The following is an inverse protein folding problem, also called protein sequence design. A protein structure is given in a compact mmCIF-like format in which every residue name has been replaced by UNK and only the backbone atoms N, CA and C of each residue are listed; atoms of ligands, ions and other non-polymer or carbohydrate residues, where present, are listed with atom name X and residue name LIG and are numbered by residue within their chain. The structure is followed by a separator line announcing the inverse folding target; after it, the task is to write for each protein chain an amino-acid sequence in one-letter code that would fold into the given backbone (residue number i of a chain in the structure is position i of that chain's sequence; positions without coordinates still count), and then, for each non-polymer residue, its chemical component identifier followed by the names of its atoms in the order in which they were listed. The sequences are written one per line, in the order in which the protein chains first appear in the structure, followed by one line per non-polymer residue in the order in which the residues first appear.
data_IF_490732207729
#
_entry.id   IF_490732207729
#
_cell.length_a   1.000
_cell.length_b   1.000
_cell.length_c   1.000
_cell.angle_alpha   90.00
_cell.angle_beta   90.00
_cell.angle_gamma   90.00
#
_symmetry.space_group_name_H-M   'P 1'
#
loop_
_entity.id
_entity.type
_entity.pdbx_description
1 polymer ?
#
# COMPACT_ATOMS: atom_id res chain seq x y z
N UNK A 1 -40.75 24.80 -4.14
CA UNK A 1 -39.12 24.33 -3.60
C UNK A 1 -38.83 23.43 -4.71
N UNK A 2 -37.74 24.46 -4.74
CA UNK A 2 -36.68 24.55 -5.87
C UNK A 2 -36.17 23.38 -5.86
N UNK A 3 -35.97 22.32 -6.89
CA UNK A 3 -34.83 21.29 -6.70
C UNK A 3 -33.37 22.28 -7.22
N UNK A 4 -32.70 22.16 -6.59
CA UNK A 4 -31.62 23.37 -6.71
C UNK A 4 -30.61 21.57 -7.28
N UNK A 5 -30.43 21.23 -8.58
CA UNK A 5 -29.64 20.30 -9.19
C UNK A 5 -28.77 20.33 -8.64
N UNK A 6 -27.86 19.66 -8.09
CA UNK A 6 -26.63 19.63 -7.61
C UNK A 6 -25.50 20.21 -9.47
N UNK A 7 -25.07 21.07 -9.24
CA UNK A 7 -24.35 21.45 -10.61
C UNK A 7 -23.21 20.50 -10.64
N UNK A 8 -23.38 19.47 -12.01
CA UNK A 8 -21.72 18.61 -11.80
C UNK A 8 -21.08 19.80 -12.53
N UNK A 9 -19.88 19.59 -11.72
CA UNK A 9 -18.88 20.80 -12.15
C UNK A 9 -18.05 19.58 -13.17
N UNK A 10 -18.67 19.92 -14.63
CA UNK A 10 -18.15 19.77 -15.99
C UNK A 10 -16.88 20.19 -15.74
N UNK A 11 -16.33 18.77 -16.11
CA UNK A 11 -14.53 18.48 -16.15
C UNK A 11 -14.68 18.14 -17.52
N UNK A 12 -14.06 18.86 -18.53
CA UNK A 12 -13.65 19.26 -19.92
C UNK A 12 -13.25 17.87 -20.57
N UNK A 13 -12.52 17.21 -19.66
CA UNK A 13 -11.67 15.67 -20.19
C UNK A 13 -11.96 14.63 -18.99
N UNK A 14 -12.94 14.34 -18.59
CA UNK A 14 -12.96 13.51 -17.15
C UNK A 14 -12.29 12.09 -17.27
N UNK A 15 -12.42 11.38 -18.56
CA UNK A 15 -11.31 10.41 -18.88
C UNK A 15 -9.57 10.57 -18.28
N UNK A 16 -9.11 11.75 -19.23
CA UNK A 16 -7.49 12.10 -18.99
C UNK A 16 -7.29 12.69 -17.44
N UNK A 17 -8.44 13.25 -16.71
CA UNK A 17 -8.21 13.45 -15.34
C UNK A 17 -8.16 12.10 -14.53
N UNK A 18 -8.66 11.29 -14.65
CA UNK A 18 -8.75 9.76 -14.43
C UNK A 18 -7.48 9.11 -14.27
N UNK A 19 -6.77 9.11 -15.82
CA UNK A 19 -5.46 8.63 -16.04
C UNK A 19 -4.31 9.24 -15.23
N UNK A 20 -4.40 10.96 -15.09
CA UNK A 20 -3.57 11.43 -14.70
C UNK A 20 -3.86 10.88 -12.75
N UNK A 21 -5.05 10.95 -12.00
CA UNK A 21 -4.77 10.78 -10.75
C UNK A 21 -4.50 9.20 -10.68
N UNK A 22 -4.66 8.32 -11.44
CA UNK A 22 -3.80 6.59 -11.61
C UNK A 22 -2.22 6.70 -11.84
N UNK A 23 -2.06 7.58 -12.86
CA UNK A 23 -0.72 8.25 -13.00
C UNK A 23 0.03 8.37 -11.35
N UNK A 24 -0.54 9.56 -10.99
CA UNK A 24 -0.40 9.94 -9.46
C UNK A 24 -0.18 8.34 -8.35
N UNK A 25 -1.36 8.04 -8.30
CA UNK A 25 -1.03 7.17 -7.34
C UNK A 25 0.04 5.89 -7.79
N UNK A 26 0.03 5.18 -9.56
CA UNK A 26 1.08 4.52 -9.82
C UNK A 26 2.59 5.12 -8.97
N UNK A 27 2.96 6.08 -9.05
CA UNK A 27 4.29 6.35 -8.83
C UNK A 27 4.67 6.53 -7.48
N UNK A 28 3.88 7.05 -6.78
CA UNK A 28 3.92 6.97 -5.17
C UNK A 28 3.78 5.66 -4.35
N UNK A 29 2.67 4.60 -5.51
CA UNK A 29 3.05 3.28 -5.29
C UNK A 29 4.54 2.68 -5.19
N UNK A 30 4.80 2.90 -6.36
CA UNK A 30 5.96 2.30 -7.07
C UNK A 30 7.32 2.50 -6.12
N UNK A 31 7.59 4.14 -5.74
CA UNK A 31 8.42 4.17 -4.87
C UNK A 31 8.33 3.94 -3.25
N UNK A 32 7.34 3.39 -2.99
CA UNK A 32 6.98 2.73 -1.37
C UNK A 32 7.35 1.17 -1.92
N UNK A 33 7.05 1.10 -3.28
CA UNK A 33 7.35 -0.79 -3.19
C UNK A 33 8.94 -1.01 -3.43
N UNK A 34 9.43 -0.43 -4.23
CA UNK A 34 10.74 -0.70 -4.86
C UNK A 34 11.95 -0.58 -4.04
N UNK A 35 12.05 -0.12 -2.83
CA UNK A 35 12.78 -0.31 -1.99
C UNK A 35 13.24 -1.59 -1.19
N UNK A 36 11.86 -2.28 -1.17
CA UNK A 36 11.58 -3.73 -0.05
C UNK A 36 12.95 -4.53 -1.17
N UNK A 37 12.82 -4.86 -2.56
CA UNK A 37 13.43 -6.14 -3.25
C UNK A 37 14.55 -5.17 -3.29
N UNK A 38 14.60 -3.83 -3.35
CA UNK A 38 16.21 -3.24 -3.47
C UNK A 38 17.09 -3.62 -2.46
N UNK A 39 16.34 -3.76 -1.54
CA UNK A 39 17.35 -4.50 0.39
C UNK A 39 18.48 -5.25 0.17
N UNK A 40 18.66 -6.42 -0.60
CA UNK A 40 20.13 -6.77 -0.82
C UNK A 40 21.34 -5.91 -0.88
N UNK A 41 20.92 -5.07 -1.90
CA UNK A 41 21.64 -3.87 -2.67
C UNK A 41 22.46 -2.89 -1.85
N UNK A 42 20.92 -2.23 -1.28
CA UNK A 42 20.94 -1.24 -0.46
C UNK A 42 21.95 -1.73 1.05
N UNK A 43 21.58 -2.38 1.40
CA UNK A 43 22.34 -3.03 2.89
C UNK A 43 23.79 -2.95 2.11
N UNK A 44 24.20 -3.68 1.24
CA UNK A 44 25.93 -3.76 0.59
C UNK A 44 25.97 -2.46 0.67
N UNK A 45 25.66 -1.32 -0.27
CA UNK A 45 26.05 -0.28 -0.58
C UNK A 45 26.64 0.44 0.68
N UNK A 46 25.76 0.80 1.44
CA UNK A 46 25.62 1.29 2.64
C UNK A 46 26.49 0.83 3.94
N UNK A 47 26.42 -0.41 3.60
CA UNK A 47 26.95 -1.13 4.68
C UNK A 47 25.94 -1.17 6.15
N UNK A 48 24.58 -1.53 5.96
CA UNK A 48 23.78 -1.14 6.72
C UNK A 48 23.16 -2.45 7.30
N UNK A 49 22.62 -2.64 9.00
CA UNK A 49 22.33 -3.69 9.15
C UNK A 49 20.83 -4.23 8.85
N UNK A 50 20.19 -4.70 8.53
CA UNK A 50 19.14 -5.32 8.21
C UNK A 50 17.80 -4.42 9.71
N UNK A 51 18.09 -3.97 10.87
CA UNK A 51 17.02 -2.89 11.39
C UNK A 51 17.28 -1.84 10.82
N UNK A 52 18.37 -1.18 10.06
CA UNK A 52 18.90 0.10 9.94
C UNK A 52 17.93 0.18 7.92
N UNK A 53 18.00 -1.10 7.79
CA UNK A 53 17.38 -1.15 6.58
C UNK A 53 15.90 -1.25 6.90
N UNK A 54 15.36 -1.59 7.85
CA UNK A 54 13.66 -1.84 8.26
C UNK A 54 13.25 -0.61 8.44
N UNK A 55 13.83 0.47 8.81
CA UNK A 55 13.91 2.10 9.17
C UNK A 55 13.64 2.53 7.91
N UNK A 56 14.22 2.38 6.57
CA UNK A 56 14.08 2.96 5.33
C UNK A 56 12.48 2.48 4.71
N UNK A 57 12.56 1.82 4.85
CA UNK A 57 11.13 0.55 4.46
C UNK A 57 10.11 1.67 5.57
N UNK A 58 10.29 1.71 6.51
CA UNK A 58 9.04 2.07 7.66
C UNK A 58 9.10 3.62 7.54
N UNK A 59 10.03 4.10 7.46
CA UNK A 59 9.86 5.74 7.09
C UNK A 59 9.11 6.61 6.35
N UNK A 60 9.04 6.04 5.39
CA UNK A 60 7.78 6.49 4.28
C UNK A 60 6.47 5.85 4.76
N UNK A 61 6.30 4.65 5.50
CA UNK A 61 4.96 4.22 6.18
C UNK A 61 4.54 5.01 6.84
N UNK A 62 4.93 5.44 8.06
CA UNK A 62 5.09 5.89 9.28
C UNK A 62 4.76 7.30 8.60
N UNK A 63 5.52 8.42 7.72
CA UNK A 63 5.94 9.54 7.34
C UNK A 63 4.54 9.55 6.53
N UNK A 64 3.60 8.96 6.26
CA UNK A 64 2.76 8.70 5.03
C UNK A 64 1.31 8.49 6.24
N UNK A 65 1.54 8.09 7.24
CA UNK A 65 0.02 7.98 7.88
C UNK A 65 0.07 9.06 9.00
N UNK A 66 1.31 9.80 9.36
CA UNK A 66 1.09 10.98 9.82
C UNK A 66 0.56 12.05 8.97
N UNK A 67 1.21 12.17 8.00
CA UNK A 67 1.09 13.41 6.54
C UNK A 67 -0.40 13.18 6.50
N UNK A 68 -1.00 11.71 6.26
CA UNK A 68 -2.11 11.51 5.80
C UNK A 68 -3.31 11.78 6.69
N UNK A 69 -3.03 11.53 7.86
CA UNK A 69 -3.82 11.77 9.38
C UNK A 69 -4.03 12.95 9.36
N UNK A 70 -2.81 14.00 9.21
CA UNK A 70 -3.23 15.26 9.62
C UNK A 70 -3.63 16.05 8.29
N UNK A 71 -2.99 15.49 7.45
CA UNK A 71 -3.95 15.96 6.11
C UNK A 71 -5.14 16.22 6.01
N UNK A 72 -6.01 15.01 6.31
CA UNK A 72 -7.49 15.24 6.63
C UNK A 72 -8.33 16.43 7.01
N UNK A 73 -7.47 17.28 8.23
CA UNK A 73 -8.14 18.20 8.67
C UNK A 73 -7.49 19.20 8.05
N UNK A 74 -7.01 19.63 7.31
CA UNK A 74 -6.39 20.35 6.73
C UNK A 74 -6.71 20.91 5.29
N UNK A 75 -6.70 19.22 4.37
CA UNK A 75 -7.14 19.69 2.77
C UNK A 75 -8.12 19.98 2.27
N UNK A 76 -9.21 19.96 3.55
CA UNK A 76 -10.52 20.19 2.78
C UNK A 76 -10.71 22.05 2.84
N UNK A 77 -9.42 22.86 3.62
CA UNK A 77 -9.63 24.12 3.13
C UNK A 77 -8.71 24.74 1.76
N UNK A 78 -8.43 24.06 1.14
CA UNK A 78 -7.24 24.38 0.14
C UNK A 78 -7.91 23.79 -1.27
N UNK A 79 -7.43 24.28 -2.16
CA UNK A 79 -8.37 23.80 -3.86
C UNK A 79 -7.57 22.63 -3.86
N UNK A 80 -8.24 21.58 -4.72
CA UNK A 80 -8.03 20.39 -4.83
C UNK A 80 -6.74 20.38 -5.37
N UNK A 81 -7.04 21.17 -6.77
CA UNK A 81 -6.12 21.10 -7.88
C UNK A 81 -4.39 21.83 -6.83
N UNK A 82 -4.41 22.86 -6.70
CA UNK A 82 -3.15 23.22 -5.56
C UNK A 82 -2.67 22.57 -4.93
N UNK A 83 -3.82 21.73 -3.89
CA UNK A 83 -2.94 20.57 -3.24
C UNK A 83 -2.30 19.64 -3.76
N UNK A 84 -2.99 19.04 -4.36
CA UNK A 84 -2.39 18.01 -5.44
C UNK A 84 -1.19 18.40 -6.02
N UNK A 85 -1.00 19.36 -6.58
CA UNK A 85 0.24 19.74 -6.97
C UNK A 85 1.27 20.13 -6.86
N UNK A 86 0.95 20.81 -5.34
CA UNK A 86 2.05 21.02 -4.22
C UNK A 86 2.76 19.69 -3.34
N UNK A 87 1.76 19.07 -3.56
CA UNK A 87 2.20 17.71 -2.80
C UNK A 87 2.73 16.81 -3.60
N UNK A 88 2.52 16.81 -4.81
CA UNK A 88 3.11 15.53 -5.97
C UNK A 88 4.32 16.20 -6.49
N UNK A 89 4.19 17.48 -6.52
CA UNK A 89 5.81 18.10 -6.76
C UNK A 89 6.43 18.45 -5.82
N UNK A 90 6.42 17.86 -4.22
CA UNK A 90 6.90 18.25 -3.23
C UNK A 90 7.57 16.23 -3.32
N UNK A 91 6.68 15.39 -3.77
CA UNK A 91 6.73 14.26 -3.82
C UNK A 91 7.53 13.53 -4.47
N UNK A 92 7.79 14.39 -6.32
CA UNK A 92 8.75 14.10 -6.84
C UNK A 92 10.29 14.77 -6.75
N UNK A 93 10.76 15.86 -5.55
CA UNK A 93 11.32 16.35 -5.26
C UNK A 93 11.91 15.57 -4.67
N UNK A 94 11.29 15.10 -3.25
CA UNK A 94 11.78 14.16 -2.35
C UNK A 94 12.34 12.32 -3.42
N UNK A 95 11.52 12.04 -3.91
CA UNK A 95 11.88 10.96 -5.38
C UNK A 95 13.49 10.96 -5.83
N UNK A 96 13.66 12.36 -5.86
CA UNK A 96 14.88 12.82 -6.85
C UNK A 96 15.71 13.15 -5.71
N UNK A 97 15.33 13.00 -4.35
CA UNK A 97 16.56 13.22 -3.53
C UNK A 97 16.77 11.56 -2.87
N UNK A 98 16.03 10.42 -3.13
CA UNK A 98 16.31 9.37 -3.05
C UNK A 98 17.49 8.84 -3.47
N UNK A 99 16.95 9.30 -4.97
CA UNK A 99 18.06 9.45 -6.33
C UNK A 99 19.58 9.93 -5.92
N UNK A 100 19.85 10.58 -5.41
CA UNK A 100 21.19 11.81 -5.06
C UNK A 100 21.33 11.52 -3.68
N UNK A 101 20.77 10.72 -3.00
CA UNK A 101 21.48 10.42 -1.54
C UNK A 101 22.31 9.92 -1.14
N UNK A 102 23.81 10.55 -0.94
CA UNK A 102 25.17 10.16 -0.40
C UNK A 102 25.22 9.38 0.77
N UNK A 103 24.33 9.30 1.59
CA UNK A 103 24.32 8.72 2.82
C UNK A 103 23.08 7.92 3.04
N UNK A 104 23.34 7.68 4.08
CA UNK A 104 21.83 6.35 4.80
C UNK A 104 20.84 7.61 5.31
N UNK A 105 21.84 8.46 6.08
CA UNK A 105 20.57 9.29 6.80
C UNK A 105 20.13 9.99 6.05
N UNK A 106 20.75 10.69 4.68
CA UNK A 106 19.98 11.19 3.40
C UNK A 106 19.05 10.81 2.99
N UNK A 107 19.43 9.25 2.58
CA UNK A 107 18.09 8.53 1.83
C UNK A 107 17.23 8.42 2.97
N UNK A 108 17.16 8.25 4.41
CA UNK A 108 16.23 8.11 5.14
C UNK A 108 15.15 9.61 5.15
N UNK A 109 16.36 10.58 5.71
CA UNK A 109 15.61 11.91 5.21
C UNK A 109 14.35 11.79 4.35
N UNK A 110 14.94 11.49 2.74
CA UNK A 110 14.39 11.73 1.57
C UNK A 110 13.54 10.84 1.84
N UNK A 111 13.16 9.52 2.26
CA UNK A 111 12.04 9.05 2.63
C UNK A 111 11.48 9.23 3.06
N UNK A 112 11.43 9.63 4.54
CA UNK A 112 10.79 10.51 5.20
C UNK A 112 9.97 11.33 4.29
N UNK A 113 9.87 12.31 3.75
CA UNK A 113 9.69 13.41 2.64
C UNK A 113 8.71 12.90 1.95
N UNK A 114 9.14 11.77 1.07
CA UNK A 114 8.77 11.46 0.34
C UNK A 114 7.18 10.51 0.43
N UNK A 115 7.24 10.09 1.99
CA UNK A 115 6.13 9.58 2.51
C UNK A 115 5.19 10.40 2.79
N UNK A 116 6.00 11.80 3.42
CA UNK A 116 4.86 12.52 3.90
C UNK A 116 4.16 13.31 2.69
N UNK A 117 4.76 13.48 1.80
CA UNK A 117 3.97 14.32 0.55
C UNK A 117 3.04 13.25 -0.48
N UNK A 118 4.07 11.73 -0.50
CA UNK A 118 2.82 11.19 -1.01
C UNK A 118 1.81 10.09 -0.03
N UNK A 119 1.80 10.38 0.47
CA UNK A 119 1.19 9.30 1.86
C UNK A 119 -0.65 10.88 1.62
N UNK A 120 -0.42 12.16 1.85
CA UNK A 120 -1.30 12.95 1.55
C UNK A 120 -1.94 13.44 0.13
N UNK A 121 -0.90 13.11 -0.66
CA UNK A 121 -1.23 13.28 -2.21
C UNK A 121 -2.19 11.78 -3.06
N UNK A 122 -1.91 10.92 -2.02
CA UNK A 122 -3.11 9.75 -2.48
C UNK A 122 -4.41 10.07 -1.58
N UNK A 123 -4.27 10.31 -0.22
CA UNK A 123 -5.77 11.02 -0.04
C UNK A 123 -6.62 11.81 -0.65
N UNK A 124 -5.66 13.15 -1.29
CA UNK A 124 -6.05 14.01 -2.15
C UNK A 124 -6.81 13.38 -3.26
N UNK A 125 -6.04 12.69 -3.94
CA UNK A 125 -6.47 11.56 -5.01
C UNK A 125 -7.88 10.79 -5.11
N UNK A 126 -8.25 10.57 -3.59
CA UNK A 126 -8.95 9.84 -3.27
C UNK A 126 -10.54 10.93 -3.18
N UNK A 127 -10.56 12.25 -2.76
CA UNK A 127 -11.30 13.22 -2.59
C UNK A 127 -11.59 13.78 -3.19
N UNK A 128 -10.64 13.67 -4.67
CA UNK A 128 -10.98 14.22 -5.85
C UNK A 128 -11.89 13.47 -6.62
N UNK A 129 -11.68 11.89 -6.27
CA UNK A 129 -12.74 11.25 -7.40
C UNK A 129 -14.39 11.15 -6.68
N UNK A 130 -14.12 11.57 -5.05
CA UNK A 130 -15.24 11.67 -4.41
C UNK A 130 -16.19 12.45 -5.23
N UNK A 131 -15.24 13.90 -5.34
CA UNK A 131 -15.56 15.31 -5.60
C UNK A 131 -16.29 15.46 -7.16
N UNK A 132 -15.61 14.86 -8.22
CA UNK A 132 -15.83 14.71 -9.80
C UNK A 132 -16.55 13.93 -10.16
N UNK A 133 -16.65 12.83 -9.56
CA UNK A 133 -17.17 11.53 -10.63
C UNK A 133 -18.18 11.56 -9.75
N UNK A 134 -19.33 11.37 -10.72
CA UNK A 134 -21.12 11.31 -10.49
C UNK A 134 -21.12 9.71 -9.47
N UNK A 135 -22.52 9.54 -8.43
CA UNK A 135 -22.11 8.66 -7.90
C UNK A 135 -22.28 6.90 -8.48
N UNK A 136 -23.02 6.80 -9.89
CA UNK A 136 -23.22 6.08 -10.40
C UNK A 136 -21.76 5.50 -11.14
N UNK A 137 -20.99 6.06 -11.51
CA UNK A 137 -19.65 6.13 -11.74
C UNK A 137 -18.28 5.59 -11.50
N UNK A 138 -18.80 6.13 -9.63
CA UNK A 138 -17.62 6.56 -8.91
C UNK A 138 -16.76 4.81 -8.61
N UNK A 139 -17.51 3.45 -8.86
CA UNK A 139 -16.66 2.32 -8.34
C UNK A 139 -16.05 2.29 -9.72
N UNK A 140 -16.38 2.38 -11.20
CA UNK A 140 -15.65 2.11 -12.38
C UNK A 140 -14.39 3.22 -12.12
N UNK A 141 -14.36 4.36 -11.91
CA UNK A 141 -13.42 5.54 -11.90
C UNK A 141 -12.20 4.98 -10.92
N UNK A 142 -13.20 4.49 -9.04
CA UNK A 142 -12.03 3.89 -8.41
C UNK A 142 -11.42 3.01 -8.68
N UNK A 143 -12.42 1.68 -9.36
CA UNK A 143 -11.15 0.43 -9.84
C UNK A 143 -10.21 0.89 -11.01
N UNK A 144 -10.03 1.91 -11.71
CA UNK A 144 -8.88 2.71 -12.22
C UNK A 144 -7.90 3.15 -11.49
N UNK A 145 -8.19 3.80 -10.83
CA UNK A 145 -7.44 4.78 -10.04
C UNK A 145 -6.36 3.45 -9.12
N UNK A 146 -6.98 2.42 -8.59
CA UNK A 146 -6.88 0.97 -7.57
C UNK A 146 -5.95 0.56 -8.71
N UNK A 147 -6.04 0.17 -10.16
CA UNK A 147 -5.12 -0.44 -10.85
C UNK A 147 -3.46 0.13 -10.67
N UNK A 148 -3.64 1.24 -10.51
CA UNK A 148 -2.29 1.37 -10.25
C UNK A 148 -0.93 0.40 -9.82
N UNK A 149 -1.88 0.13 -7.98
CA UNK A 149 -1.16 -0.94 -7.29
C UNK A 149 -0.95 -2.06 -8.11
N UNK A 150 -1.78 -3.05 -8.58
CA UNK A 150 -1.04 -4.30 -9.36
C UNK A 150 -0.60 -3.87 -10.33
N UNK A 151 -0.31 -2.83 -10.97
CA UNK A 151 0.84 -2.06 -12.39
C UNK A 151 1.72 -1.86 -12.03
N UNK A 152 2.43 -1.24 -10.46
CA UNK A 152 3.44 -0.96 -10.05
C UNK A 152 4.35 -2.19 -9.74
N UNK A 153 3.05 -3.05 -9.60
CA UNK A 153 3.86 -4.59 -8.86
C UNK A 153 4.24 -5.15 -10.07
N UNK A 154 3.75 -5.11 -11.19
CA UNK A 154 3.63 -6.25 -12.21
C UNK A 154 4.75 -5.56 -13.43
N UNK A 155 4.99 -3.71 -13.66
CA UNK A 155 5.57 -3.63 -14.03
C UNK A 155 6.49 -2.81 -13.55
N UNK A 156 5.95 -1.83 -12.61
CA UNK A 156 7.09 -1.18 -12.12
C UNK A 156 8.36 -1.49 -11.15
N UNK A 157 7.82 -2.16 -10.51
CA UNK A 157 8.76 -3.10 -9.33
C UNK A 157 10.06 -4.26 -10.19
N UNK A 158 9.84 -5.15 -11.13
CA UNK A 158 10.46 -5.79 -12.35
C UNK A 158 11.16 -4.77 -13.16
N UNK A 159 10.61 -3.82 -13.79
CA UNK A 159 11.24 -2.75 -14.79
C UNK A 159 12.44 -1.99 -13.56
N UNK A 160 11.93 -1.38 -12.75
CA UNK A 160 12.46 -0.91 -11.95
C UNK A 160 14.15 -1.52 -11.00
N UNK A 161 14.10 -3.05 -10.65
CA UNK A 161 14.53 -3.77 -10.33
C UNK A 161 15.83 -4.23 -11.79
N UNK A 162 15.48 -4.24 -12.64
CA UNK A 162 16.00 -4.52 -14.43
C UNK A 162 16.94 -2.86 -14.08
N UNK A 163 16.37 -1.89 -14.30
CA UNK A 163 17.35 -0.42 -14.08
C UNK A 163 18.23 -0.63 -13.00
N UNK A 164 17.89 -0.67 -11.47
CA UNK A 164 18.79 -1.12 -10.79
C UNK A 164 20.07 -1.94 -11.14
N UNK A 165 19.86 -3.41 -11.73
CA UNK A 165 20.69 -4.46 -12.13
C UNK A 165 21.63 -4.23 -13.16
N UNK A 166 21.45 -2.83 -14.03
CA UNK A 166 22.18 -2.76 -14.95
C UNK A 166 22.79 -1.00 -15.00
N UNK A 167 22.25 -0.41 -14.21
CA UNK A 167 23.23 0.79 -13.77
C UNK A 167 23.27 1.31 -12.56
N UNK A 168 22.43 1.02 -11.72
CA UNK A 168 22.97 1.11 -10.10
C UNK A 168 21.64 1.27 -8.59
N UNK A 169 21.19 1.52 -7.77
CA UNK A 169 20.36 1.53 -6.66
C UNK A 169 19.29 2.87 -6.86
N UNK A 170 20.32 3.78 -7.67
CA UNK A 170 19.58 5.19 -7.74
C UNK A 170 18.48 5.25 -8.89
N UNK A 171 19.14 4.04 -9.93
CA UNK A 171 18.10 4.35 -11.59
C UNK A 171 16.83 4.26 -11.55
N UNK A 172 15.77 3.92 -10.24
CA UNK A 172 14.97 3.32 -10.42
C UNK A 172 14.23 4.91 -9.91
N UNK A 173 14.65 5.30 -8.88
CA UNK A 173 14.42 6.55 -8.29
C UNK A 173 14.22 7.72 -9.02
N UNK A 174 15.45 7.82 -10.25
CA UNK A 174 15.70 8.57 -11.47
C UNK A 174 14.51 8.77 -12.04
N UNK A 175 13.97 7.49 -12.44
CA UNK A 175 12.62 6.84 -13.92
C UNK A 175 11.69 7.42 -12.67
N UNK A 176 11.78 7.00 -11.40
CA UNK A 176 10.50 7.58 -10.62
C UNK A 176 9.97 8.95 -10.82
N UNK A 177 11.27 9.88 -10.83
CA UNK A 177 11.45 11.25 -10.68
C UNK A 177 10.88 11.78 -12.05
N UNK A 178 12.02 11.52 -12.93
CA UNK A 178 11.19 11.62 -14.52
C UNK A 178 10.02 11.64 -14.83
N UNK A 179 9.24 10.27 -14.31
CA UNK A 179 7.81 10.39 -14.78
C UNK A 179 7.07 10.65 -14.10
N UNK A 180 7.09 11.29 -12.16
CA UNK A 180 6.47 12.36 -11.59
C UNK A 180 6.62 14.13 -12.25
N UNK A 181 7.84 14.29 -12.82
CA UNK A 181 7.33 14.77 -13.36
C UNK A 181 6.93 15.66 -15.13
N UNK A 182 6.73 14.53 -15.59
CA UNK A 182 5.35 14.41 -17.12
C UNK A 182 4.18 14.09 -16.39
N UNK A 183 3.94 13.72 -15.38
CA UNK A 183 2.69 13.08 -15.07
C UNK A 183 2.35 14.78 -13.77
N UNK A 184 3.16 15.59 -13.41
CA UNK A 184 2.94 16.89 -13.23
C UNK A 184 2.19 17.56 -13.89
N UNK A 185 3.12 17.98 -15.04
CA UNK A 185 3.20 18.92 -16.30
C UNK A 185 1.77 18.47 -16.74
N UNK A 186 1.66 17.37 -16.98
CA UNK A 186 -0.35 16.80 -17.15
C UNK A 186 -1.02 17.40 -16.25
N UNK A 187 -1.03 16.95 -15.32
CA UNK A 187 -1.56 17.14 -14.02
C UNK A 187 -1.85 18.73 -13.55
N UNK A 188 -0.67 19.71 -14.24
CA UNK A 188 -1.17 21.32 -14.41
C UNK A 188 -1.87 21.53 -14.75
N UNK A 189 -2.04 20.93 -16.57
CA UNK A 189 -2.66 21.57 -17.50
C UNK A 189 -4.34 20.72 -17.53
N UNK A 190 -4.44 19.62 -16.96
CA UNK A 190 -5.57 18.84 -16.76
C UNK A 190 -6.84 18.56 -15.60
N UNK A 191 -6.04 19.13 -14.45
CA UNK A 191 -6.66 18.79 -13.35
C UNK A 191 -7.33 20.39 -13.42
N UNK A 192 -8.55 20.25 -12.57
CA UNK A 192 -9.29 21.38 -12.61
C UNK A 192 -9.24 22.22 -11.18
N UNK A 193 -9.55 23.49 -10.83
CA UNK A 193 -9.91 23.78 -9.73
C UNK A 193 -11.07 23.48 -9.07
N UNK A 194 -11.31 22.62 -7.83
CA UNK A 194 -12.14 22.10 -7.54
C UNK A 194 -12.45 22.63 -5.85
N UNK A 195 -13.13 23.35 -5.46
CA UNK A 195 -13.21 23.37 -3.60
C UNK A 195 -13.53 22.41 -3.56
N UNK A 196 -13.68 22.10 -2.07
CA UNK A 196 -14.80 21.06 -1.45
C UNK A 196 -16.08 21.88 -1.39
N UNK A 197 -17.10 21.12 -2.07
CA UNK A 197 -18.54 21.52 -1.88
C UNK A 197 -19.24 21.44 -0.86
N UNK A 198 -18.23 20.53 0.00
CA UNK A 198 -19.53 20.31 1.42
C UNK A 198 -17.99 20.34 2.46
N UNK A 199 -17.47 21.58 3.11
CA UNK A 199 -16.69 21.06 4.27
C UNK A 199 -17.32 20.65 5.00
N UNK A 200 -16.69 19.48 5.79
CA UNK A 200 -17.22 19.92 7.26
C UNK A 200 -17.43 20.32 8.39
N UNK A 201 -18.72 20.34 8.77
CA UNK A 201 -18.55 21.18 9.85
C UNK A 201 -17.65 21.39 11.22
N UNK A 202 -17.70 20.42 11.36
CA UNK A 202 -17.27 19.87 12.57
C UNK A 202 -16.06 18.54 12.57
N UNK A 203 -15.12 18.62 11.67
CA UNK A 203 -14.33 17.50 11.48
C UNK A 203 -13.76 16.98 12.62
N UNK A 204 -13.57 17.45 13.78
CA UNK A 204 -12.54 17.17 14.98
C UNK A 204 -13.99 15.95 16.04
N UNK A 205 -15.40 16.90 15.97
CA UNK A 205 -16.13 15.95 16.39
C UNK A 205 -16.43 14.90 15.99
N UNK A 206 -16.66 14.76 14.70
CA UNK A 206 -16.76 13.83 13.69
C UNK A 206 -15.53 12.50 13.93
N UNK A 207 -14.12 13.13 13.89
CA UNK A 207 -13.43 12.36 14.14
C UNK A 207 -13.42 11.22 15.38
N UNK A 208 -13.65 12.20 16.79
CA UNK A 208 -13.74 11.90 18.30
C UNK A 208 -14.63 10.90 18.33
N UNK A 209 -15.65 11.13 17.47
CA UNK A 209 -16.75 9.96 17.30
C UNK A 209 -16.60 8.80 16.62
N UNK A 210 -15.72 8.81 15.50
CA UNK A 210 -15.11 7.50 14.53
C UNK A 210 -14.34 6.57 15.64
N UNK A 211 -13.31 7.68 16.27
CA UNK A 211 -12.19 6.79 16.78
C UNK A 211 -12.72 6.43 18.63
N UNK A 212 -13.76 6.72 19.11
CA UNK A 212 -14.58 6.14 20.34
C UNK A 212 -15.49 5.56 20.16
N UNK A 213 -16.02 5.05 18.38
CA UNK A 213 -16.66 3.77 18.61
C UNK A 213 -16.28 2.23 18.57
N UNK A 214 -16.55 1.74 19.60
CA UNK A 214 -15.75 0.02 19.14
C UNK A 214 -16.36 -0.75 18.55
N UNK A 215 -17.21 -0.42 17.53
CA UNK A 215 -17.46 -1.41 16.10
C UNK A 215 -16.16 -0.94 15.58
N UNK A 216 -15.98 0.38 15.23
CA UNK A 216 -14.57 1.07 14.50
C UNK A 216 -13.32 0.78 15.20
N UNK A 217 -13.01 0.43 16.70
CA UNK A 217 -11.51 0.45 16.78
C UNK A 217 -11.34 -0.87 16.59
N UNK A 218 -12.41 -2.10 16.57
CA UNK A 218 -12.47 -3.57 16.22
C UNK A 218 -11.74 -3.43 14.55
N UNK A 219 -12.73 -2.65 13.71
CA UNK A 219 -12.17 -2.60 12.35
C UNK A 219 -10.88 -1.81 12.25
N UNK A 220 -10.63 -1.26 13.08
CA UNK A 220 -8.87 -0.08 12.52
C UNK A 220 -8.11 -1.44 13.63
N UNK A 221 -8.30 -2.37 14.22
CA UNK A 221 -6.94 -3.32 14.57
C UNK A 221 -7.40 -4.48 13.69
N UNK A 222 -8.53 -5.11 13.46
CA UNK A 222 -8.67 -5.90 11.96
C UNK A 222 -7.53 -5.66 10.84
N UNK A 223 -7.83 -4.18 10.51
CA UNK A 223 -7.10 -3.76 9.54
C UNK A 223 -5.65 -3.37 9.70
N UNK A 224 -5.30 -2.83 10.94
CA UNK A 224 -4.03 -3.34 11.11
C UNK A 224 -3.09 -4.20 11.27
N UNK A 225 -3.49 -5.59 12.12
CA UNK A 225 -3.10 -7.14 11.59
C UNK A 225 -3.48 -7.48 10.34
N UNK A 226 -4.09 -7.26 9.47
CA UNK A 226 -4.31 -7.66 7.87
C UNK A 226 -3.14 -7.13 7.34
N UNK A 227 -2.98 -5.82 7.84
CA UNK A 227 -1.32 -4.91 6.94
C UNK A 227 -0.60 -5.47 7.60
N UNK A 228 -0.28 -5.44 8.97
CA UNK A 228 1.20 -5.89 9.67
C UNK A 228 1.66 -7.16 8.93
N UNK A 229 0.91 -8.20 9.24
CA UNK A 229 0.85 -9.63 8.52
C UNK A 229 1.45 -9.60 7.55
N UNK A 230 1.69 -9.31 6.38
CA UNK A 230 2.39 -9.10 5.21
C UNK A 230 3.24 -8.18 5.44
N UNK A 231 3.08 -6.75 5.77
CA UNK A 231 4.61 -6.01 5.65
C UNK A 231 5.51 -5.97 6.99
N UNK A 232 5.65 -7.27 7.56
CA UNK A 232 6.65 -7.86 8.38
C UNK A 232 7.88 -8.65 7.62
N UNK A 233 6.99 -9.38 6.60
CA UNK A 233 7.72 -10.53 5.58
C UNK A 233 8.09 -9.98 4.23
N UNK A 234 7.61 -8.88 4.06
CA UNK A 234 7.87 -8.18 2.45
C UNK A 234 9.50 -7.63 2.28
N UNK A 235 9.72 -6.94 3.38
CA UNK A 235 10.59 -6.26 3.45
C UNK A 235 12.05 -7.10 3.09
N UNK A 236 12.34 -8.51 4.02
CA UNK A 236 13.17 -9.12 4.10
C UNK A 236 12.99 -10.24 3.21
N UNK A 237 12.15 -10.22 2.25
CA UNK A 237 11.96 -11.66 1.24
C UNK A 237 12.76 -11.75 0.57
N UNK A 238 12.79 -9.97 -0.55
CA UNK A 238 14.43 -9.89 -1.25
C UNK A 238 15.88 -10.75 -0.64
N UNK A 239 15.90 -9.86 0.32
CA UNK A 239 16.98 -10.07 1.25
C UNK A 239 17.44 -11.36 1.65
N UNK A 240 16.70 -12.39 2.20
CA UNK A 240 16.50 -13.84 2.34
C UNK A 240 16.54 -14.54 0.93
N UNK A 241 16.05 -14.07 0.25
CA UNK A 241 16.70 -15.12 -1.42
C UNK A 241 17.83 -14.75 -1.73
N UNK A 242 18.54 -13.63 -1.65
CA UNK A 242 19.64 -13.77 -2.08
C UNK A 242 20.94 -14.11 -0.67
N UNK A 243 20.52 -14.04 0.31
CA UNK A 243 21.39 -14.12 1.48
C UNK A 243 21.26 -15.48 1.76
N UNK A 244 20.06 -16.47 1.80
CA UNK A 244 19.62 -17.45 2.09
C UNK A 244 19.16 -18.54 1.45
N UNK A 245 18.87 -18.48 0.28
CA UNK A 245 18.46 -18.93 -0.59
C UNK A 245 19.31 -19.17 -1.98
N UNK A 246 20.37 -18.27 -1.72
CA UNK A 246 21.67 -18.15 -3.09
C UNK A 246 21.24 -17.94 -3.98
N UNK A 247 19.54 -17.20 -4.25
CA UNK A 247 19.72 -16.78 -5.13
C UNK A 247 20.48 -15.26 -5.98
N UNK A 248 20.66 -14.72 -7.09
CA UNK A 248 21.37 -13.83 -7.54
C UNK A 248 20.33 -12.49 -7.91
N UNK A 249 20.78 -11.02 -7.69
CA UNK A 249 20.15 -9.72 -7.08
C UNK A 249 19.63 -9.73 -9.02
N UNK A 250 20.31 -9.93 -9.81
CA UNK A 250 19.50 -10.02 -11.30
C UNK A 250 18.41 -11.29 -11.48
N UNK A 251 18.05 -12.12 -10.47
CA UNK A 251 16.76 -13.44 -11.14
C UNK A 251 15.57 -12.44 -10.06
N UNK A 252 15.37 -11.58 -9.56
CA UNK A 252 14.67 -10.70 -8.31
C UNK A 252 13.71 -9.92 -9.57
N UNK A 253 14.06 -9.25 -10.47
CA UNK A 253 12.78 -8.94 -11.32
C UNK A 253 11.73 -10.11 -12.11
N UNK A 254 12.24 -10.70 -12.16
CA UNK A 254 11.56 -12.28 -13.15
C UNK A 254 10.42 -13.11 -12.21
N UNK A 255 11.25 -13.59 -10.55
CA UNK A 255 10.72 -13.32 -9.51
C UNK A 255 9.92 -12.57 -9.08
N UNK A 256 9.38 -11.16 -8.84
CA UNK A 256 8.54 -10.29 -8.57
C UNK A 256 7.59 -10.11 -9.90
N UNK A 257 8.13 -10.05 -11.21
CA UNK A 257 7.41 -10.52 -12.57
C UNK A 257 6.13 -11.45 -12.52
N UNK A 258 6.93 -12.80 -11.85
CA UNK A 258 6.02 -14.00 -11.77
C UNK A 258 4.92 -13.84 -10.84
N UNK A 259 5.18 -12.83 -9.90
CA UNK A 259 4.02 -13.00 -8.00
C UNK A 259 3.25 -11.52 -8.70
N UNK A 260 3.78 -10.57 -9.11
CA UNK A 260 2.52 -9.97 -10.00
C UNK A 260 1.64 -10.08 -10.96
N UNK A 261 2.10 -10.64 -11.70
CA UNK A 261 1.22 -11.76 -13.12
C UNK A 261 0.04 -12.82 -12.36
N UNK A 262 0.88 -13.49 -11.52
CA UNK A 262 0.02 -14.19 -10.80
C UNK A 262 -1.32 -13.46 -9.81
N UNK A 263 -0.79 -12.24 -9.14
CA UNK A 263 -1.82 -11.51 -8.72
C UNK A 263 -2.35 -10.96 -9.21
N UNK A 264 -2.71 -10.71 -10.76
CA UNK A 264 -3.40 -9.78 -11.84
C UNK A 264 -4.69 -10.82 -12.11
N UNK A 265 -4.06 -12.19 -12.11
CA UNK A 265 -5.04 -13.18 -12.77
C UNK A 265 -5.82 -13.55 -11.19
N UNK A 266 -5.08 -13.78 -10.48
CA UNK A 266 -5.85 -13.65 -9.12
C UNK A 266 -7.03 -13.39 -8.66
N UNK A 267 -6.74 -11.65 -8.48
CA UNK A 267 -7.60 -10.97 -7.44
C UNK A 267 -8.95 -10.50 -8.60
N UNK A 268 -9.22 -10.79 -9.71
CA UNK A 268 -10.62 -10.83 -10.00
C UNK A 268 -11.40 -12.16 -9.87
N UNK A 269 -11.22 -13.27 -9.40
CA UNK A 269 -10.92 -14.37 -9.34
C UNK A 269 -11.57 -14.37 -8.04
N UNK A 270 -10.63 -14.14 -6.95
CA UNK A 270 -10.88 -13.97 -5.37
C UNK A 270 -11.91 -12.79 -4.97
N UNK A 271 -12.06 -11.81 -5.98
CA UNK A 271 -12.98 -10.65 -5.88
C UNK A 271 -14.34 -11.36 -6.03
N UNK A 272 -14.78 -11.69 -7.09
CA UNK A 272 -15.90 -12.77 -7.45
C UNK A 272 -16.12 -13.83 -6.12
N UNK A 273 -15.34 -14.73 -5.61
CA UNK A 273 -15.49 -15.73 -4.63
C UNK A 273 -15.80 -14.83 -3.14
N UNK A 274 -15.12 -13.81 -2.85
CA UNK A 274 -15.91 -12.56 -2.03
C UNK A 274 -17.40 -12.75 -2.00
N UNK A 275 -17.62 -12.06 -3.22
CA UNK A 275 -19.52 -11.44 -3.83
C UNK A 275 -20.53 -13.16 -3.79
N UNK A 276 -19.54 -14.26 -4.04
CA UNK A 276 -20.48 -15.13 -3.76
C UNK A 276 -20.26 -15.59 -2.91
N UNK A 277 -19.41 -16.65 -1.55
CA UNK A 277 -19.82 -16.81 -0.57
C UNK A 277 -18.98 -15.90 0.56
N UNK A 278 -19.31 -16.91 1.85
CA UNK A 278 -19.22 -16.01 3.23
C UNK A 278 -17.77 -15.45 3.00
N UNK A 279 -17.89 -14.39 3.31
CA UNK A 279 -16.57 -13.51 3.39
C UNK A 279 -15.65 -13.85 4.51
N UNK A 280 -15.92 -14.12 5.72
CA UNK A 280 -15.36 -14.64 6.77
C UNK A 280 -14.78 -15.74 6.28
N UNK A 281 -15.44 -17.06 5.67
CA UNK A 281 -14.73 -18.43 5.35
C UNK A 281 -13.84 -17.94 4.31
N UNK A 282 -14.13 -16.74 3.57
CA UNK A 282 -13.12 -16.78 2.36
C UNK A 282 -11.56 -15.94 2.75
N UNK A 283 -11.63 -15.53 3.93
CA UNK A 283 -10.50 -14.68 4.48
C UNK A 283 -10.00 -15.72 5.10
N UNK A 284 -10.76 -16.76 6.22
CA UNK A 284 -9.71 -17.65 6.38
C UNK A 284 -9.21 -18.76 5.79
N UNK A 285 -10.13 -19.36 4.63
CA UNK A 285 -9.72 -19.80 3.70
C UNK A 285 -7.99 -19.79 3.22
N UNK A 286 -7.98 -18.33 2.92
CA UNK A 286 -7.22 -17.31 2.13
C UNK A 286 -5.72 -16.94 3.13
N UNK A 287 -6.24 -16.54 4.59
CA UNK A 287 -5.29 -16.32 5.65
C UNK A 287 -4.67 -18.06 5.83
N UNK A 288 -5.13 -19.24 6.16
CA UNK A 288 -4.73 -20.35 5.82
C UNK A 288 -3.72 -20.84 4.95
N UNK A 289 -4.12 -20.47 3.95
CA UNK A 289 -2.98 -20.77 2.61
C UNK A 289 -1.42 -19.94 2.41
N UNK A 290 -1.85 -18.44 3.12
CA UNK A 290 -0.65 -17.46 3.18
C UNK A 290 -0.04 -17.71 4.39
N UNK A 291 -0.57 -18.27 5.47
CA UNK A 291 0.36 -18.88 6.48
C UNK A 291 1.26 -20.02 6.34
N UNK A 292 0.54 -21.55 5.50
CA UNK A 292 1.57 -22.14 4.65
C UNK A 292 2.66 -21.82 3.68
N UNK A 293 2.35 -20.51 3.24
CA UNK A 293 3.33 -20.07 2.66
C UNK A 293 4.40 -19.43 3.27
N UNK A 294 3.91 -18.34 3.91
CA UNK A 294 5.22 -17.41 4.97
C UNK A 294 5.63 -18.93 5.42
N UNK A 295 5.30 -19.79 5.86
CA UNK A 295 6.56 -20.94 6.90
C UNK A 295 7.51 -21.05 5.80
N UNK A 296 6.99 -21.92 4.64
CA UNK A 296 7.90 -22.23 3.63
C UNK A 296 9.13 -21.40 3.10
N UNK A 297 8.05 -19.67 2.43
CA UNK A 297 8.98 -18.81 2.42
C UNK A 297 9.97 -17.80 3.29
N UNK A 298 9.71 -18.23 4.43
CA UNK A 298 10.92 -17.92 5.83
C UNK A 298 11.73 -18.66 6.53
N UNK A 299 11.27 -20.40 5.83
CA UNK A 299 12.74 -21.22 5.83
C UNK A 299 13.56 -21.49 4.60
N UNK A 300 13.05 -21.10 3.52
CA UNK A 300 14.14 -20.79 2.43
C UNK A 300 15.49 -21.33 2.54
N UNK A 301 16.35 -22.01 2.64
CA UNK A 301 17.16 -22.41 2.56
C UNK A 301 18.52 -22.09 1.35
N UNK A 302 17.64 -22.65 0.06
CA UNK A 302 17.89 -22.99 -1.25
C UNK A 302 17.05 -23.26 -2.23
N UNK A 303 16.70 -22.51 -3.20
CA UNK A 303 15.80 -22.55 -4.08
C UNK A 303 16.33 -22.46 -5.51
N UNK A 304 15.92 -23.14 -6.73
CA UNK A 304 15.79 -22.97 -7.52
C UNK A 304 15.11 -21.52 -7.91
N UNK A 305 15.37 -20.44 -9.15
CA UNK A 305 14.38 -19.62 -9.48
C UNK A 305 12.91 -19.89 -9.63
N UNK A 306 12.67 -21.25 -10.52
CA UNK A 306 11.43 -21.22 -10.69
C UNK A 306 11.10 -21.43 -8.83
N UNK A 307 11.40 -22.48 -8.19
CA UNK A 307 10.50 -22.63 -7.02
C UNK A 307 10.63 -21.82 -5.90
N UNK A 308 11.32 -20.00 -6.58
CA UNK A 308 11.02 -19.01 -5.74
C UNK A 308 10.34 -18.17 -6.45
N UNK A 309 10.03 -18.43 -7.39
CA UNK A 309 9.00 -17.61 -8.30
C UNK A 309 7.39 -18.40 -7.73
N UNK A 310 7.24 -19.33 -8.07
CA UNK A 310 6.28 -19.83 -7.35
C UNK A 310 5.71 -20.06 -6.20
N UNK A 311 6.86 -20.09 -5.19
CA UNK A 311 6.29 -19.35 -3.54
C UNK A 311 6.41 -17.77 -3.44
N UNK A 312 6.81 -17.28 -4.29
CA UNK A 312 6.30 -15.47 -4.40
C UNK A 312 4.81 -15.16 -5.04
N UNK A 313 4.99 -16.10 -6.14
CA UNK A 313 3.39 -16.32 -6.98
C UNK A 313 2.24 -16.42 -5.50
N UNK A 314 2.78 -17.53 -4.98
CA UNK A 314 2.09 -18.16 -4.10
C UNK A 314 1.72 -17.06 -2.61
N UNK A 315 2.99 -16.41 -2.49
CA UNK A 315 3.03 -15.15 -1.16
C UNK A 315 2.00 -14.28 -1.52
N UNK A 316 2.35 -13.48 -3.03
CA UNK A 316 1.55 -12.23 -3.58
C UNK A 316 0.06 -12.48 -3.72
N UNK A 317 -0.30 -13.85 -4.13
CA UNK A 317 -1.46 -14.09 -4.12
C UNK A 317 -2.70 -14.13 -3.05
N UNK A 318 -2.01 -15.18 -1.66
CA UNK A 318 -2.62 -15.21 -0.81
C UNK A 318 -2.79 -13.78 0.04
N UNK A 319 -1.79 -13.08 0.25
CA UNK A 319 -1.65 -11.86 0.61
C UNK A 319 -2.55 -10.56 0.04
N UNK A 320 -2.16 -10.53 -1.18
CA UNK A 320 -3.10 -9.72 -1.74
C UNK A 320 -4.64 -10.32 -1.79
N UNK A 321 -5.15 -11.82 -1.82
CA UNK A 321 -6.46 -12.10 -1.58
C UNK A 321 -7.42 -11.74 -0.44
N UNK A 322 -6.83 -11.32 0.56
CA UNK A 322 -7.37 -11.47 1.66
C UNK A 322 -8.15 -9.69 2.04
N UNK A 323 -7.50 -8.88 1.29
CA UNK A 323 -8.21 -7.36 1.02
C UNK A 323 -9.63 -7.21 1.23
N UNK A 324 -10.02 -8.22 -0.13
CA UNK A 324 -11.04 -8.21 -1.01
C UNK A 324 -12.17 -8.39 0.68
N UNK A 325 -11.77 -9.81 0.48
CA UNK A 325 -12.96 -9.95 2.27
C UNK A 325 -13.40 -9.48 3.35
N UNK A 326 -11.72 -8.81 3.84
CA UNK A 326 -11.47 -8.17 4.94
C UNK A 326 -11.87 -6.50 4.84
N UNK A 327 -11.76 -5.87 3.69
CA UNK A 327 -12.25 -4.44 3.29
C UNK A 327 -14.08 -4.49 3.12
N UNK A 328 -14.42 -5.79 2.13
CA UNK A 328 -16.31 -5.99 1.61
C UNK A 328 -16.48 -6.05 3.56
N UNK A 329 -16.12 -6.74 4.77
CA UNK A 329 -16.12 -6.63 6.18
C UNK A 329 -16.54 -5.32 6.53
N UNK A 330 -15.28 -4.96 6.72
CA UNK A 330 -15.16 -3.32 7.33
C UNK A 330 -16.53 -2.09 6.20
N UNK A 331 -16.46 -2.11 5.14
CA UNK A 331 -17.30 -1.43 4.50
C UNK A 331 -18.56 -1.61 4.99
N UNK A 332 -19.18 -2.63 5.37
CA UNK A 332 -20.34 -3.15 5.36
C UNK A 332 -20.80 -3.16 6.64
N UNK A 333 -19.61 -3.31 7.51
CA UNK A 333 -20.19 -3.10 8.79
C UNK A 333 -20.41 -1.51 9.31
N UNK A 334 -20.01 -0.61 8.72
CA UNK A 334 -19.53 0.67 9.28
C UNK A 334 -21.28 1.67 8.62
N UNK A 335 -21.94 2.14 9.28
CA UNK A 335 -22.91 3.24 8.86
C UNK A 335 -22.44 3.91 7.91
N UNK A 336 -23.50 4.11 7.07
CA UNK A 336 -23.33 5.36 5.51
C UNK A 336 -22.67 6.53 5.49
N UNK A 337 -23.00 7.06 7.00
CA UNK A 337 -22.59 8.49 7.05
C UNK A 337 -21.37 8.92 7.49
N UNK A 338 -20.67 7.66 8.66
CA UNK A 338 -19.36 7.50 9.11
C UNK A 338 -18.20 7.01 7.97
N UNK A 339 -18.70 6.09 6.72
CA UNK A 339 -17.84 5.11 6.26
C UNK A 339 -16.68 5.95 5.11
N UNK A 340 -17.22 6.83 4.94
CA UNK A 340 -15.76 8.31 4.54
C UNK A 340 -14.86 8.68 5.54
N UNK A 341 -14.73 8.78 6.40
CA UNK A 341 -14.36 9.28 7.32
C UNK A 341 -13.97 8.30 8.27
N UNK A 342 -13.89 6.99 8.36
CA UNK A 342 -13.61 5.22 8.76
C UNK A 342 -12.69 5.17 7.77
N UNK A 343 -12.59 5.59 6.51
CA UNK A 343 -11.90 4.49 5.17
C UNK A 343 -10.48 5.25 5.44
N UNK A 344 -10.59 6.80 5.79
CA UNK A 344 -9.48 7.74 5.66
C UNK A 344 -8.44 7.33 6.85
N UNK A 345 -9.33 7.63 8.29
CA UNK A 345 -8.60 6.91 9.17
C UNK A 345 -7.84 5.35 9.44
N UNK A 346 -8.76 4.87 8.21
CA UNK A 346 -8.60 2.76 8.40
C UNK A 346 -7.10 3.12 7.37
N UNK A 347 -6.88 3.66 6.18
CA UNK A 347 -5.54 3.84 5.55
C UNK A 347 -4.58 4.42 6.06
N UNK A 348 -4.58 5.61 7.32
CA UNK A 348 -3.72 5.95 8.08
C UNK A 348 -3.59 4.63 8.83
N UNK A 349 -4.62 4.36 9.34
CA UNK A 349 -3.93 3.10 10.61
C UNK A 349 -3.04 1.74 9.43
N UNK A 350 -3.29 1.63 8.48
CA UNK A 350 -3.10 0.60 7.42
C UNK A 350 -1.35 1.13 7.25
N UNK A 351 -1.13 2.29 6.78
CA UNK A 351 0.26 2.68 6.76
C UNK A 351 1.30 3.05 8.10
N UNK A 352 0.51 2.98 9.01
CA UNK A 352 1.48 2.73 10.04
C UNK A 352 1.28 1.73 10.85
N UNK A 353 0.58 0.63 10.32
CA UNK A 353 0.63 -0.44 10.80
C UNK A 353 1.69 -1.33 9.99
N UNK A 354 1.75 -0.71 8.71
CA UNK A 354 2.74 -1.25 7.87
C UNK A 354 4.39 -1.11 8.19
N UNK A 355 4.47 0.37 8.42
CA UNK A 355 6.12 1.00 8.76
C UNK A 355 5.99 0.19 10.17
N UNK A 356 5.44 0.06 11.34
CA UNK A 356 5.73 -0.51 12.37
C UNK A 356 6.12 -2.01 12.26
N UNK A 357 5.23 -2.56 11.11
CA UNK A 357 5.64 -4.18 10.81
C UNK A 357 7.17 -4.48 10.16
N UNK A 358 7.60 -3.52 9.85
CA UNK A 358 8.55 -3.76 9.18
C UNK A 358 9.62 -2.97 10.13
N UNK A 359 9.35 -2.12 11.23
CA UNK A 359 10.85 -2.33 12.38
C UNK A 359 10.55 -3.46 13.03
N UNK A 360 9.75 -3.68 13.65
CA UNK A 360 9.31 -5.02 14.09
C UNK A 360 10.23 -6.28 13.45
N UNK A 361 10.22 -6.42 12.08
CA UNK A 361 10.71 -7.30 11.64
C UNK A 361 12.29 -7.04 11.59
N UNK A 362 12.47 -6.42 11.41
CA UNK A 362 14.08 -5.45 11.43
C UNK A 362 15.00 -5.54 12.56
N UNK A 363 14.19 -5.66 13.70
CA UNK A 363 14.33 -6.02 15.03
C UNK A 363 14.76 -7.48 15.25
N UNK A 364 14.13 -8.31 14.53
CA UNK A 364 13.63 -10.08 14.71
C UNK A 364 14.72 -10.51 13.52
N UNK A 365 15.50 -9.46 12.29
CA UNK A 365 16.49 -10.03 11.88
C UNK A 365 18.07 -9.72 11.50
N UNK A 366 18.75 -10.51 11.66
CA UNK A 366 19.94 -10.11 11.86
C UNK A 366 20.91 -10.76 11.12
N UNK A 367 22.17 -10.30 10.87
CA UNK A 367 22.78 -11.13 10.23
C UNK A 367 23.59 -11.87 10.80
N UNK A 368 24.03 -13.33 10.29
CA UNK A 368 24.79 -14.13 11.17
C UNK A 368 25.88 -14.53 10.31
N UNK A 369 26.49 -16.07 10.70
CA UNK A 369 28.06 -16.05 10.04
C UNK A 369 27.63 -16.63 8.46
N UNK A 370 28.59 -15.87 7.91
CA UNK A 370 28.36 -16.03 6.39
C UNK A 370 27.98 -15.55 5.74
N UNK A 371 26.87 -14.08 6.20
CA UNK A 371 26.40 -13.19 5.27
C UNK A 371 24.95 -13.49 5.17
N UNK A 372 24.15 -14.66 5.59
CA UNK A 372 23.02 -15.51 6.00
C UNK A 372 22.11 -14.49 6.76
N UNK A 373 21.15 -14.06 6.56
CA UNK A 373 19.92 -13.63 7.84
C UNK A 373 19.31 -14.80 8.52
N UNK A 374 19.77 -14.22 9.35
CA UNK A 374 19.24 -15.33 10.39
C UNK A 374 17.76 -14.53 11.20
N UNK A 375 17.34 -15.40 11.71
CA UNK A 375 15.52 -14.48 12.82
C UNK A 375 14.61 -14.59 11.56
N UNK A 376 14.78 -14.33 10.15
CA UNK A 376 13.63 -14.32 9.47
C UNK A 376 12.26 -15.20 9.82
N UNK A 377 12.43 -16.72 9.93
CA UNK A 377 11.59 -17.57 10.36
C UNK A 377 10.66 -17.24 11.71
N UNK A 378 11.66 -16.58 12.77
CA UNK A 378 10.61 -16.12 13.56
C UNK A 378 9.66 -14.52 13.07
N UNK A 379 10.07 -13.71 11.71
CA UNK A 379 9.08 -13.21 11.39
C UNK A 379 8.29 -13.88 10.45
N UNK A 380 8.49 -15.34 10.13
CA UNK A 380 7.08 -15.61 10.12
C UNK A 380 6.65 -16.04 10.57
N UNK A 381 6.45 -16.99 11.73
CA UNK A 381 5.75 -17.06 12.96
C UNK A 381 4.80 -15.95 13.47
N UNK A 382 5.59 -14.55 13.85
CA UNK A 382 4.56 -13.31 13.95
C UNK A 382 3.49 -13.15 12.76
N UNK A 383 4.04 -13.13 11.73
CA UNK A 383 2.92 -13.04 10.46
C UNK A 383 1.71 -14.08 10.63
N UNK A 384 1.96 -15.45 11.14
CA UNK A 384 0.86 -16.71 11.34
C UNK A 384 0.26 -15.97 12.41
N UNK A 385 0.74 -15.63 13.52
CA UNK A 385 -0.10 -15.25 14.28
C UNK A 385 -0.69 -14.11 14.37
N UNK A 386 -0.32 -12.80 13.42
CA UNK A 386 -0.86 -11.70 13.02
C UNK A 386 -2.60 -12.29 11.99
N UNK A 387 -1.92 -13.31 11.31
CA UNK A 387 -3.55 -13.84 10.27
C UNK A 387 -4.26 -14.36 11.24
N UNK A 388 -3.98 -15.10 12.26
CA UNK A 388 -4.70 -15.88 13.23
C UNK A 388 -5.40 -14.97 13.98
N UNK A 389 -4.96 -13.94 13.87
CA UNK A 389 -5.56 -12.84 15.10
C UNK A 389 -6.35 -11.89 14.11
N UNK A 390 -6.19 -11.52 12.95
CA UNK A 390 -7.02 -10.92 11.59
C UNK A 390 -8.18 -11.97 11.57
N UNK A 391 -8.17 -13.18 11.23
CA UNK A 391 -9.61 -14.06 11.21
C UNK A 391 -10.34 -13.87 12.23
N UNK A 392 -9.54 -14.29 13.60
CA UNK A 392 -10.81 -13.85 14.90
C UNK A 392 -11.18 -12.76 14.75
N UNK A 393 -10.45 -11.83 14.67
CA UNK A 393 -11.09 -10.16 14.86
C UNK A 393 -12.05 -10.13 13.50
N UNK A 394 -11.91 -10.60 12.06
CA UNK A 394 -13.11 -11.03 11.72
C UNK A 394 -14.32 -11.37 12.23
N UNK A 395 -14.40 -12.48 12.90
CA UNK A 395 -14.82 -13.51 13.15
C UNK A 395 -16.41 -12.35 14.86
N UNK A 396 -15.10 -12.00 15.25
CA UNK A 396 -16.04 -11.09 16.17
C UNK A 396 -16.35 -9.85 15.83
N UNK A 397 -16.05 -9.08 14.81
CA UNK A 397 -16.83 -8.31 13.97
C UNK A 397 -17.88 -8.85 13.44
N UNK A 398 -18.22 -9.85 12.82
CA UNK A 398 -19.37 -10.73 12.26
C UNK A 398 -20.04 -10.80 13.24
N UNK A 399 -19.99 -11.27 14.86
CA UNK A 399 -20.53 -11.23 16.05
C UNK A 399 -21.53 -10.53 16.24
N UNK A 400 -21.07 -9.36 15.62
CA UNK A 400 -21.66 -7.81 16.01
C UNK A 400 -22.40 -7.40 14.92
N UNK A 401 -21.85 -7.32 13.98
CA UNK A 401 -22.40 -7.17 12.67
C UNK A 401 -22.52 -8.35 11.26
N UNK A 402 -23.69 -9.49 11.89
CA UNK A 402 -23.62 -10.14 10.91
C UNK A 402 -23.79 -10.29 9.52
N UNK A 403 -24.43 -9.32 9.01
CA UNK A 403 -25.03 -8.93 7.79
C UNK A 403 -23.75 -8.34 6.59
N UNK A 404 -22.32 -7.91 7.55
CA UNK A 404 -21.16 -7.43 7.15
C UNK A 404 -20.48 -9.15 6.48
N UNK A 405 -20.39 -9.68 6.94
CA UNK A 405 -20.20 -11.05 6.32
C UNK A 405 -20.50 -11.65 5.45
N UNK A 406 -22.19 -11.35 5.05
CA UNK A 406 -23.29 -12.36 4.14
C UNK A 406 -22.51 -12.19 2.68
N UNK A 407 -22.56 -13.01 1.61
CA UNK A 407 -22.80 -12.59 0.50
C UNK A 407 -23.43 -11.64 -0.04
N UNK A 408 -22.85 -11.28 -1.13
CA UNK A 408 -23.53 -9.88 -2.16
C UNK A 408 -24.71 -10.10 -3.01
N UNK A 409 -25.70 -10.22 -2.83
CA UNK A 409 -27.06 -10.19 -3.50
C UNK A 409 -26.92 -9.81 -4.85
#
# INVERSE_FOLDING_TARGET
MEDRSAASISVPRPKLLLWVLAAVQFTHILDYMIVMPLGPHLMRVFDISPTQFSWLVAAYGVAASLAGFLGGFVMDRFDRRTALLTLYAGFGLATLACALAPTYEALLGARLAAGAFGGVAGSVVNSMLGDVIEPGRRGRAASIVMSAFPLASILGVPAGLGLAARFDWEAPFFLIAAVAIVVFIVAHRTVPSLRSAHPVAHPFKQMRLILSDNLHQRGFLMSAMLVFSGSCVIPFMAPSMVANAGLTEAQLPLIYLAGGMATLVSTPLLGRLTDRFDKLHVLAVVSLSAAAVVLILTRMTSASVVAAMVVTALFMVSMSGRFSPAMAMLTNAVEARYRGGFMSVNAAVQQAAGGVASLVAGMLVARGPGGHLVGYSRVGLLSIACLGLTVFLAARLRAIAPHAALPSR
#
